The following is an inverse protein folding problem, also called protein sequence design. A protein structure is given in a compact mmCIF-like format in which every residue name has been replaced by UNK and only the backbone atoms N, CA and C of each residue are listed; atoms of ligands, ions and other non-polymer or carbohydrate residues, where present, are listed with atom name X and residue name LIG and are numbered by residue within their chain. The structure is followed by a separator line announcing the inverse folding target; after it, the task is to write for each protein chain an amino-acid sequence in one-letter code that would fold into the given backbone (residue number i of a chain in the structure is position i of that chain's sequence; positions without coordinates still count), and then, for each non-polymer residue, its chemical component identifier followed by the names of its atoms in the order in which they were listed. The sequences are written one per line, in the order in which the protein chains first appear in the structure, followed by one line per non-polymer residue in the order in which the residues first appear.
data_IF_825367722416
#
_entry.id   IF_825367722416
#
_cell.length_a   1.000
_cell.length_b   1.000
_cell.length_c   1.000
_cell.angle_alpha   90.00
_cell.angle_beta   90.00
_cell.angle_gamma   90.00
#
_symmetry.space_group_name_H-M   'P 1'
#
loop_
_entity.id
_entity.type
_entity.pdbx_description
1 polymer ?
#
# COMPACT_ATOMS: atom_id res chain seq x y z
N UNK A 1 -5.80 -49.54 -17.69
CA UNK A 1 -4.97 -48.57 -17.04
C UNK A 1 -4.71 -48.88 -15.94
N UNK A 2 -3.37 -48.91 -15.49
CA UNK A 2 -3.33 -49.42 -13.85
C UNK A 2 -3.29 -48.42 -13.28
N UNK A 3 -3.81 -47.78 -12.27
CA UNK A 3 -4.15 -46.39 -11.17
C UNK A 3 -2.45 -46.54 -10.54
N UNK A 4 -1.69 -44.86 -10.40
CA UNK A 4 -0.75 -44.96 -9.52
C UNK A 4 -1.02 -45.51 -8.22
N UNK A 5 0.10 -46.02 -7.58
CA UNK A 5 0.02 -46.73 -6.38
C UNK A 5 -0.20 -45.50 -4.99
N UNK A 6 -1.13 -46.05 -4.21
CA UNK A 6 -1.21 -45.24 -3.25
C UNK A 6 0.20 -44.77 -2.03
N UNK A 7 1.24 -45.02 -2.25
CA UNK A 7 2.34 -44.47 -1.95
C UNK A 7 2.82 -43.02 -2.96
N UNK A 8 2.75 -43.81 -4.13
CA UNK A 8 3.05 -42.35 -4.94
C UNK A 8 1.74 -40.98 -4.88
N UNK A 9 0.69 -41.52 -4.67
CA UNK A 9 -0.32 -40.66 -4.56
C UNK A 9 -0.23 -39.84 -3.47
N UNK A 10 0.20 -40.65 -2.06
CA UNK A 10 0.83 -39.72 -0.98
C UNK A 10 2.02 -38.81 -0.67
N UNK A 11 2.94 -39.51 -1.66
CA UNK A 11 3.94 -38.71 -1.49
C UNK A 11 3.91 -38.11 -2.30
N UNK A 12 3.47 -37.55 -3.22
CA UNK A 12 3.18 -36.59 -4.79
C UNK A 12 3.34 -34.73 -4.50
N UNK A 13 2.55 -34.71 -3.38
CA UNK A 13 2.32 -33.74 -2.25
C UNK A 13 4.41 -32.44 -2.09
N UNK A 14 4.64 -34.02 -1.25
CA UNK A 14 6.14 -33.48 -1.00
C UNK A 14 7.03 -33.02 -2.46
N UNK A 15 6.93 -34.28 -3.18
CA UNK A 15 7.27 -33.87 -4.60
C UNK A 15 7.37 -32.71 -5.52
N UNK A 16 5.69 -32.75 -5.32
CA UNK A 16 5.23 -31.29 -5.87
C UNK A 16 6.15 -29.71 -5.77
N UNK A 17 5.64 -29.98 -3.93
CA UNK A 17 6.67 -28.62 -3.43
C UNK A 17 8.12 -28.45 -3.52
N UNK A 18 8.73 -29.73 -3.77
CA UNK A 18 10.25 -30.39 -4.00
C UNK A 18 10.52 -29.34 -5.82
N UNK A 19 9.86 -29.67 -6.27
CA UNK A 19 9.78 -29.12 -7.86
C UNK A 19 9.81 -27.64 -7.91
N UNK A 20 8.65 -27.45 -7.35
CA UNK A 20 8.55 -25.92 -6.95
C UNK A 20 9.46 -25.16 -6.29
N UNK A 21 10.07 -25.37 -5.48
CA UNK A 21 10.84 -24.98 -4.70
C UNK A 21 12.31 -24.92 -6.29
N UNK A 22 12.59 -25.87 -6.51
CA UNK A 22 13.43 -26.00 -7.52
C UNK A 22 13.01 -25.45 -8.90
N UNK A 23 11.67 -25.20 -8.85
CA UNK A 23 12.03 -24.05 -10.16
C UNK A 23 12.28 -22.15 -10.16
N UNK A 24 12.61 -22.22 -8.82
CA UNK A 24 12.89 -20.96 -8.82
C UNK A 24 14.01 -20.73 -8.30
N UNK A 25 14.71 -21.63 -8.41
CA UNK A 25 16.83 -22.03 -7.31
C UNK A 25 17.07 -22.57 -8.54
N UNK A 26 17.91 -21.35 -9.37
CA UNK A 26 18.77 -20.89 -9.88
C UNK A 26 20.21 -21.52 -9.42
N UNK A 27 20.49 -22.78 -10.60
CA UNK A 27 21.71 -23.38 -9.78
C UNK A 27 22.80 -23.50 -9.76
N UNK A 28 23.39 -22.12 -10.43
CA UNK A 28 24.51 -21.33 -10.41
C UNK A 28 24.63 -19.52 -10.62
N UNK A 29 25.28 -18.52 -9.81
CA UNK A 29 24.80 -17.38 -10.17
C UNK A 29 26.10 -17.09 -10.57
N UNK A 30 26.84 -17.19 -12.02
CA UNK A 30 28.04 -16.32 -12.34
C UNK A 30 27.64 -15.05 -12.72
N UNK A 31 28.53 -14.04 -12.54
CA UNK A 31 28.58 -12.44 -12.25
C UNK A 31 29.27 -12.58 -13.70
N UNK A 32 28.36 -11.63 -14.93
CA UNK A 32 28.82 -11.13 -15.98
C UNK A 32 28.67 -9.62 -16.47
N UNK A 33 30.54 -9.25 -16.75
CA UNK A 33 30.92 -8.12 -16.58
C UNK A 33 30.14 -6.92 -17.47
N UNK A 34 30.15 -7.69 -18.65
CA UNK A 34 29.47 -7.07 -19.85
C UNK A 34 28.06 -6.98 -19.42
N UNK A 35 26.85 -7.92 -18.92
CA UNK A 35 25.80 -7.19 -18.49
C UNK A 35 25.89 -6.09 -17.66
N UNK A 36 27.30 -5.95 -16.50
CA UNK A 36 27.04 -5.01 -15.56
C UNK A 36 27.66 -3.82 -16.21
N UNK A 37 28.12 -3.46 -17.21
CA UNK A 37 28.71 -2.32 -18.20
C UNK A 37 27.50 -2.08 -18.93
N UNK A 38 26.78 -2.78 -19.17
CA UNK A 38 25.14 -2.17 -20.29
C UNK A 38 24.51 -1.90 -19.22
N UNK A 39 23.93 -2.52 -17.54
CA UNK A 39 23.13 -2.06 -16.87
C UNK A 39 23.91 -0.63 -15.99
N UNK A 40 25.19 -0.51 -15.86
CA UNK A 40 25.86 1.24 -15.33
C UNK A 40 25.75 2.16 -16.50
N UNK A 41 25.76 2.19 -17.35
CA UNK A 41 25.67 2.77 -18.64
C UNK A 41 24.53 3.19 -19.53
N UNK A 42 23.58 2.12 -19.41
CA UNK A 42 22.21 1.48 -19.91
C UNK A 42 21.41 2.41 -19.55
N UNK A 43 21.37 3.85 -19.23
CA UNK A 43 20.33 4.03 -18.02
C UNK A 43 19.29 4.75 -18.77
N UNK A 44 19.11 4.96 -19.93
CA UNK A 44 18.07 5.52 -20.74
C UNK A 44 17.50 4.06 -21.03
N UNK A 45 17.84 2.81 -21.65
CA UNK A 45 17.16 1.40 -21.87
C UNK A 45 16.35 0.94 -20.75
N UNK A 46 17.08 1.75 -19.56
CA UNK A 46 16.22 1.03 -17.45
C UNK A 46 15.01 1.92 -17.81
N UNK A 47 15.41 2.97 -17.90
CA UNK A 47 13.85 4.31 -17.93
C UNK A 47 13.11 3.97 -18.58
N UNK A 48 13.32 3.51 -19.92
CA UNK A 48 11.96 2.80 -20.91
C UNK A 48 11.83 1.81 -20.33
N UNK A 49 12.79 0.52 -20.50
CA UNK A 49 11.69 -0.46 -19.77
C UNK A 49 11.20 -0.62 -18.70
N UNK A 50 11.74 0.33 -17.49
CA UNK A 50 10.39 0.70 -16.34
C UNK A 50 9.03 1.17 -16.87
N UNK A 51 9.25 2.02 -17.45
CA UNK A 51 7.81 2.98 -18.20
C UNK A 51 7.19 1.94 -18.88
N UNK A 52 7.80 0.82 -20.04
CA UNK A 52 7.07 0.20 -20.58
C UNK A 52 6.42 -0.96 -19.53
N UNK A 53 7.20 -1.59 -18.96
CA UNK A 53 6.94 -2.57 -17.86
C UNK A 53 5.53 -1.52 -16.77
N UNK A 54 5.69 -0.66 -16.41
CA UNK A 54 4.38 0.15 -16.06
C UNK A 54 3.43 0.01 -16.66
N UNK A 55 3.58 0.53 -18.10
CA UNK A 55 2.66 0.28 -19.28
C UNK A 55 1.86 -0.68 -19.08
N UNK A 56 2.55 -1.79 -19.38
CA UNK A 56 2.12 -3.36 -19.59
C UNK A 56 1.41 -3.40 -18.19
N UNK A 57 1.98 -3.31 -16.93
CA UNK A 57 1.30 -3.84 -15.78
C UNK A 57 -0.59 -3.19 -15.74
N UNK A 58 -0.40 -1.57 -16.01
CA UNK A 58 -1.25 -0.88 -16.43
C UNK A 58 -2.50 -1.66 -17.16
N UNK A 59 -1.94 -1.88 -18.40
CA UNK A 59 -2.99 -2.62 -18.86
C UNK A 59 -3.60 -4.08 -19.02
N UNK A 60 -2.40 -4.57 -18.06
CA UNK A 60 -2.58 -6.14 -17.71
C UNK A 60 -3.98 -5.86 -16.47
N UNK A 61 -3.97 -4.94 -15.18
CA UNK A 61 -4.72 -4.27 -14.44
C UNK A 61 -6.39 -4.06 -14.73
N UNK A 62 -6.13 -3.29 -16.33
CA UNK A 62 -7.09 -3.03 -16.89
C UNK A 62 -8.58 -3.73 -17.51
N UNK A 63 -7.45 -5.18 -18.54
CA UNK A 63 -8.21 -5.74 -18.83
C UNK A 63 -8.63 -6.88 -17.45
N UNK A 64 -7.65 -7.08 -17.03
CA UNK A 64 -8.47 -7.75 -15.52
C UNK A 64 -9.64 -7.60 -14.82
N UNK A 65 -9.95 -6.56 -14.53
CA UNK A 65 -10.90 -5.23 -14.31
C UNK A 65 -12.26 -5.28 -15.06
N UNK A 66 -11.47 -5.27 -16.49
CA UNK A 66 -12.83 -5.26 -17.46
C UNK A 66 -13.52 -7.00 -17.52
N UNK A 67 -12.34 -7.19 -16.82
CA UNK A 67 -13.09 -8.97 -17.25
C UNK A 67 -14.52 -9.07 -16.49
N UNK A 68 -13.84 -8.90 -14.91
CA UNK A 68 -14.05 -9.01 -14.03
C UNK A 68 -15.87 -8.18 -13.78
N UNK A 69 -15.55 -6.96 -14.44
CA UNK A 69 -17.12 -6.17 -14.73
C UNK A 69 -17.95 -7.18 -16.01
N UNK A 70 -17.26 -7.52 -16.68
CA UNK A 70 -18.41 -8.39 -17.63
C UNK A 70 -18.77 -9.73 -17.15
N UNK A 71 -17.91 -10.07 -16.31
CA UNK A 71 -18.31 -11.21 -15.16
C UNK A 71 -19.62 -10.93 -14.58
N UNK A 72 -19.53 -9.82 -13.51
CA UNK A 72 -20.67 -9.43 -12.91
C UNK A 72 -21.69 -9.14 -13.55
N UNK A 73 -21.66 -8.12 -14.92
CA UNK A 73 -23.04 -8.04 -15.51
C UNK A 73 -23.17 -9.18 -15.41
N UNK A 74 -22.50 -9.85 -16.08
CA UNK A 74 -23.11 -11.82 -16.72
C UNK A 74 -23.71 -12.46 -15.77
N UNK A 75 -23.67 -12.05 -14.37
CA UNK A 75 -23.95 -13.00 -12.98
C UNK A 75 -25.35 -11.77 -12.47
N UNK A 76 -25.47 -10.42 -13.07
CA UNK A 76 -26.54 -9.73 -12.23
C UNK A 76 -27.53 -9.97 -13.25
N UNK A 77 -27.35 -10.25 -14.41
CA UNK A 77 -28.41 -10.30 -15.91
C UNK A 77 -29.18 -11.76 -15.58
N UNK A 78 -28.29 -13.15 -15.23
CA UNK A 78 -28.67 -13.87 -14.90
C UNK A 78 -29.75 -14.19 -13.43
N UNK A 79 -29.27 -13.69 -12.74
CA UNK A 79 -29.75 -13.21 -11.26
C UNK A 79 -31.20 -12.61 -11.30
N UNK A 80 -31.54 -11.89 -12.54
CA UNK A 80 -32.44 -10.78 -12.83
C UNK A 80 -33.29 -11.95 -13.43
N UNK A 81 -33.14 -12.46 -14.63
CA UNK A 81 -33.97 -13.19 -15.11
C UNK A 81 -34.27 -14.25 -13.95
N UNK A 82 -33.58 -14.63 -13.34
CA UNK A 82 -34.04 -16.25 -12.60
C UNK A 82 -34.98 -15.06 -11.81
N UNK A 83 -34.95 -14.09 -11.02
CA UNK A 83 -35.79 -13.94 -9.98
C UNK A 83 -37.26 -13.29 -11.34
N UNK A 84 -37.13 -12.89 -12.29
CA UNK A 84 -38.24 -12.67 -13.34
C UNK A 84 -39.08 -13.93 -13.76
N UNK A 85 -38.40 -15.46 -13.70
CA UNK A 85 -38.97 -16.30 -13.87
C UNK A 85 -39.56 -17.04 -12.34
N UNK A 86 -38.79 -16.39 -11.38
CA UNK A 86 -39.57 -17.25 -10.14
C UNK A 86 -41.02 -16.19 -9.68
N UNK A 87 -40.87 -14.98 -10.05
CA UNK A 87 -41.99 -14.28 -10.48
C UNK A 87 -42.92 -14.73 -11.02
N UNK A 88 -43.03 -14.93 -12.14
CA UNK A 88 -43.18 -15.09 -13.38
C UNK A 88 -44.17 -16.63 -12.76
N UNK A 89 -43.87 -17.70 -12.56
CA UNK A 89 -44.39 -19.03 -12.25
C UNK A 89 -44.95 -18.91 -10.86
N UNK A 90 -44.39 -17.76 -9.87
CA UNK A 90 -45.82 -17.21 -8.43
C UNK A 90 -46.78 -16.60 -9.44
N UNK A 91 -47.21 -16.09 -10.45
CA UNK A 91 -48.39 -15.42 -10.66
C UNK A 91 -48.95 -16.36 -11.37
N UNK A 92 -48.35 -17.25 -12.32
CA UNK A 92 -48.72 -18.63 -12.61
C UNK A 92 -49.82 -19.12 -12.02
N UNK A 93 -48.97 -19.86 -11.01
CA UNK A 93 -49.25 -20.32 -9.39
C UNK A 93 -50.79 -20.07 -8.91
N UNK A 94 -50.26 -18.35 -9.09
CA UNK A 94 -51.65 -18.13 -8.30
C UNK A 94 -52.93 -17.95 -9.08
N UNK A 95 -52.87 -17.61 -10.79
CA UNK A 95 -54.07 -17.95 -11.10
C UNK A 95 -54.37 -19.50 -11.71
N UNK A 96 -53.59 -20.26 -12.18
CA UNK A 96 -53.83 -21.08 -12.60
C UNK A 96 -53.63 -22.97 -11.23
N UNK A 97 -54.25 -22.93 -10.78
CA UNK A 97 -54.17 -23.75 -9.83
C UNK A 97 -52.91 -25.33 -10.00
N UNK A 98 -51.84 -25.68 -9.66
CA UNK A 98 -51.11 -26.91 -10.07
C UNK A 98 -50.85 -26.89 -11.87
N UNK A 99 -50.38 -26.07 -12.35
CA UNK A 99 -49.70 -26.54 -13.69
C UNK A 99 -48.19 -26.42 -13.44
N UNK A 100 -47.46 -28.04 -13.90
CA UNK A 100 -46.10 -28.39 -13.53
C UNK A 100 -44.91 -27.09 -14.04
N UNK A 101 -44.11 -27.21 -13.00
CA UNK A 101 -42.95 -26.48 -13.09
C UNK A 101 -41.89 -26.50 -14.43
N UNK A 102 -41.98 -25.82 -15.68
CA UNK A 102 -41.44 -25.73 -16.65
C UNK A 102 -39.79 -25.61 -16.14
N UNK A 103 -39.24 -26.89 -15.79
CA UNK A 103 -37.49 -26.71 -15.54
C UNK A 103 -36.57 -26.43 -17.20
N UNK A 104 -37.27 -24.61 -17.36
CA UNK A 104 -36.13 -24.19 -18.73
C UNK A 104 -34.63 -24.49 -17.95
N UNK A 105 -33.50 -25.53 -19.28
CA UNK A 105 -32.41 -25.11 -19.05
C UNK A 105 -31.88 -23.68 -19.73
N UNK A 106 -31.78 -22.98 -18.77
CA UNK A 106 -31.25 -21.76 -19.31
C UNK A 106 -29.56 -21.45 -19.90
N UNK A 107 -29.22 -22.52 -19.69
CA UNK A 107 -27.53 -22.73 -20.01
C UNK A 107 -26.88 -22.88 -21.76
N UNK A 108 -27.88 -23.10 -22.46
CA UNK A 108 -27.05 -23.32 -23.54
C UNK A 108 -27.49 -21.91 -24.74
N UNK A 109 -28.46 -21.40 -24.81
CA UNK A 109 -28.90 -20.36 -25.65
C UNK A 109 -28.59 -19.15 -25.90
N UNK A 110 -27.93 -18.93 -24.67
CA UNK A 110 -27.68 -16.96 -24.45
C UNK A 110 -26.28 -16.64 -25.15
N UNK A 111 -25.58 -17.57 -25.49
CA UNK A 111 -24.03 -16.99 -26.46
C UNK A 111 -24.30 -16.64 -27.59
N UNK A 112 -25.19 -16.47 -28.36
CA UNK A 112 -25.38 -16.48 -29.93
C UNK A 112 -25.14 -15.12 -30.06
N UNK A 113 -26.52 -14.34 -29.44
CA UNK A 113 -27.02 -12.80 -29.80
C UNK A 113 -26.95 -11.79 -29.36
N UNK A 114 -25.22 -11.22 -28.86
CA UNK A 114 -25.39 -10.21 -28.27
C UNK A 114 -23.97 -9.19 -28.80
N UNK A 115 -22.97 -9.64 -29.97
CA UNK A 115 -21.95 -9.01 -30.66
C UNK A 115 -22.49 -8.33 -31.93
N UNK A 116 -22.59 -7.16 -31.13
CA UNK A 116 -22.25 -6.01 -32.02
C UNK A 116 -22.41 -4.56 -30.59
N UNK A 117 -21.25 -4.83 -30.21
CA UNK A 117 -21.13 -3.42 -29.23
C UNK A 117 -19.99 -2.85 -30.55
N UNK A 118 -20.40 -1.91 -31.26
CA UNK A 118 -19.64 -0.89 -31.91
C UNK A 118 -18.47 -0.23 -31.66
N UNK A 119 -17.90 -0.54 -31.40
CA UNK A 119 -16.44 0.01 -30.81
C UNK A 119 -15.97 1.11 -31.78
N UNK A 120 -16.95 2.41 -31.88
CA UNK A 120 -16.22 2.98 -32.14
C UNK A 120 -15.95 4.45 -31.36
N UNK A 121 -14.77 4.16 -30.81
CA UNK A 121 -14.13 5.11 -30.33
C UNK A 121 -12.63 5.17 -30.42
N UNK A 122 -12.05 6.08 -32.50
CA UNK A 122 -11.29 6.53 -32.04
C UNK A 122 -11.38 8.12 -31.49
N UNK A 123 -10.37 8.08 -30.89
CA UNK A 123 -9.47 9.14 -31.03
C UNK A 123 -10.07 10.42 -30.42
N UNK A 124 -9.87 11.21 -29.05
CA UNK A 124 -9.31 12.38 -29.01
C UNK A 124 -9.67 12.98 -27.47
N UNK A 125 -8.87 13.27 -26.79
CA UNK A 125 -8.47 13.74 -25.59
C UNK A 125 -7.24 13.85 -24.95
N UNK A 126 -6.23 14.83 -25.39
CA UNK A 126 -5.17 15.45 -24.61
C UNK A 126 -5.82 16.84 -23.91
N UNK A 127 -6.50 16.68 -22.97
CA UNK A 127 -7.29 17.11 -22.07
C UNK A 127 -5.75 18.05 -21.23
N UNK A 128 -5.57 18.89 -21.69
CA UNK A 128 -5.02 19.85 -20.55
C UNK A 128 -5.34 19.93 -19.14
N UNK A 129 -5.07 19.85 -18.11
CA UNK A 129 -5.18 19.93 -16.88
C UNK A 129 -4.86 21.38 -15.99
N UNK A 130 -5.24 22.48 -16.71
CA UNK A 130 -5.67 23.67 -15.63
C UNK A 130 -5.72 23.06 -14.43
N UNK A 131 -5.03 23.10 -13.22
CA UNK A 131 -5.35 23.09 -11.92
C UNK A 131 -5.09 24.27 -11.47
N UNK A 132 -6.72 25.13 -11.08
CA UNK A 132 -7.10 26.12 -11.15
C UNK A 132 -7.06 26.01 -9.18
N UNK A 133 -5.84 26.63 -8.22
CA UNK A 133 -6.18 26.22 -6.97
C UNK A 133 -7.30 27.16 -6.81
N UNK A 134 -8.18 26.72 -5.85
CA UNK A 134 -9.63 26.98 -5.05
C UNK A 134 -8.53 27.21 -3.89
N UNK A 135 -7.69 27.92 -3.23
CA UNK A 135 -6.71 28.56 -2.10
C UNK A 135 -8.22 29.17 -0.78
N UNK A 136 -8.63 28.06 -0.57
CA UNK A 136 -10.15 28.51 0.64
C UNK A 136 -9.28 28.21 1.85
N UNK A 137 -9.10 30.02 2.20
CA UNK A 137 -8.38 30.44 3.34
C UNK A 137 -9.27 29.84 4.53
N UNK A 138 -8.52 28.85 4.71
CA UNK A 138 -8.81 28.12 6.35
C UNK A 138 -8.56 29.39 7.52
N UNK A 139 -10.10 29.66 8.02
CA UNK A 139 -10.41 30.62 9.20
C UNK A 139 -10.31 29.90 10.21
N UNK A 140 -8.90 30.21 11.20
CA UNK A 140 -8.52 29.65 12.17
C UNK A 140 -9.81 29.51 13.14
N UNK A 141 -9.69 28.60 14.67
CA UNK A 141 -10.45 28.68 15.33
C UNK A 141 -10.12 29.83 16.57
N UNK A 142 -10.79 30.97 17.14
CA UNK A 142 -10.69 31.60 18.04
C UNK A 142 -10.34 31.16 19.21
N UNK A 143 -8.95 32.15 19.73
CA UNK A 143 -8.38 32.00 20.53
C UNK A 143 -8.72 32.04 21.83
N UNK A 144 -10.24 31.41 22.24
CA UNK A 144 -10.50 31.34 23.62
C UNK A 144 -9.38 30.81 24.87
N UNK A 145 -8.52 31.91 24.97
CA UNK A 145 -7.86 32.14 26.58
C UNK A 145 -7.41 31.07 27.40
N UNK A 146 -6.00 30.43 26.76
CA UNK A 146 -5.46 29.75 27.89
C UNK A 146 -5.27 29.99 28.84
N UNK A 147 -5.78 30.12 30.03
CA UNK A 147 -5.45 30.16 31.74
C UNK A 147 -5.61 28.90 32.42
N UNK A 148 -4.93 28.12 32.83
CA UNK A 148 -5.24 26.88 33.70
C UNK A 148 -5.47 25.38 33.38
N UNK A 149 -5.71 25.09 32.53
CA UNK A 149 -5.36 23.54 32.78
C UNK A 149 -4.14 23.09 33.15
N UNK A 150 -4.16 23.10 34.26
CA UNK A 150 -2.78 22.62 34.91
C UNK A 150 -3.06 20.86 34.72
N UNK A 151 -1.76 20.69 33.51
CA UNK A 151 -1.82 19.04 33.36
C UNK A 151 -2.12 18.09 34.36
N UNK A 152 -2.82 16.79 33.93
CA UNK A 152 -3.01 15.62 35.30
C UNK A 152 -1.66 14.97 35.67
N UNK A 153 -0.57 15.17 35.59
CA UNK A 153 0.79 14.03 35.82
C UNK A 153 1.33 14.62 36.98
N UNK A 154 1.58 13.23 37.70
CA UNK A 154 2.00 12.92 38.67
C UNK A 154 2.40 14.65 39.90
N UNK A 155 1.84 14.24 40.69
CA UNK A 155 1.97 15.18 42.38
C UNK A 155 1.68 13.67 43.07
N UNK A 156 2.93 13.32 44.25
CA UNK A 156 3.22 12.99 44.93
C UNK A 156 1.95 13.57 45.95
N UNK A 157 0.96 12.84 46.27
CA UNK A 157 0.07 13.65 47.34
C UNK A 157 0.49 13.07 49.04
N UNK A 158 1.11 14.02 49.79
CA UNK A 158 1.56 13.04 51.01
C UNK A 158 0.38 13.60 51.89
N UNK A 159 -0.18 12.53 52.03
CA UNK A 159 -1.17 13.07 53.79
C UNK A 159 -0.90 12.74 54.72
N UNK A 160 -0.73 13.88 56.14
CA UNK A 160 -0.42 13.94 56.96
C UNK A 160 -1.49 13.81 58.12
N UNK A 161 -2.17 12.69 58.64
CA UNK A 161 -3.19 13.23 59.31
C UNK A 161 -2.77 13.18 60.84
N UNK A 162 -3.25 14.58 61.83
CA UNK A 162 -3.02 14.43 62.99
C UNK A 162 -4.58 14.45 63.97
N UNK A 163 -5.11 14.19 63.51
CA UNK A 163 -6.57 13.57 64.37
C UNK A 163 -6.47 12.08 64.84
N UNK A 164 -6.78 12.50 65.88
CA UNK A 164 -7.00 11.23 66.99
C UNK A 164 -7.79 9.93 66.73
N UNK A 165 -8.75 10.23 66.16
CA UNK A 165 -9.82 8.90 65.43
C UNK A 165 -9.59 8.55 63.81
N UNK A 166 -8.40 9.04 62.91
CA UNK A 166 -8.16 8.43 61.50
C UNK A 166 -7.53 6.85 61.83
N UNK A 167 -7.85 6.12 60.72
CA UNK A 167 -7.41 5.14 60.67
C UNK A 167 -6.12 4.46 60.84
N UNK A 168 -5.39 5.20 60.12
CA UNK A 168 -3.69 4.97 59.94
C UNK A 168 -3.32 6.63 60.53
N UNK A 169 -2.23 6.59 61.58
CA UNK A 169 -2.21 7.76 62.30
C UNK A 169 -0.36 7.27 61.55
N UNK A 170 -0.41 8.97 60.50
CA UNK A 170 1.34 9.48 60.26
C UNK A 170 1.27 9.82 59.32
N UNK A 171 2.20 9.30 58.19
CA UNK A 171 2.63 10.06 56.75
C UNK A 171 1.99 8.58 55.65
N UNK A 172 1.18 9.09 55.08
CA UNK A 172 0.69 7.66 54.24
C UNK A 172 1.38 8.57 52.57
N UNK A 173 2.20 7.80 51.92
CA UNK A 173 2.35 7.87 50.42
C UNK A 173 2.08 6.83 49.31
N UNK A 174 0.85 7.61 48.83
CA UNK A 174 0.38 6.70 47.21
C UNK A 174 1.28 6.88 45.94
N UNK A 175 1.90 5.49 45.92
CA UNK A 175 2.81 5.67 44.58
C UNK A 175 1.72 5.39 43.42
N UNK A 176 1.41 5.74 42.33
CA UNK A 176 1.00 5.49 41.21
C UNK A 176 1.91 4.74 40.46
N UNK A 177 1.60 3.83 39.98
CA UNK A 177 2.43 3.06 38.80
C UNK A 177 1.10 3.01 37.65
N UNK A 178 2.07 3.22 36.76
CA UNK A 178 1.45 2.94 35.36
C UNK A 178 0.83 1.32 34.73
N UNK A 179 -0.98 1.65 35.67
CA UNK A 179 -1.40 0.62 34.59
C UNK A 179 -1.86 0.11 33.08
N UNK A 180 -0.72 -0.61 32.63
CA UNK A 180 -1.18 -0.42 31.09
C UNK A 180 -2.77 -0.67 30.96
N UNK A 181 -3.71 -0.02 30.01
CA UNK A 181 -4.71 0.54 30.49
C UNK A 181 -5.65 -1.27 30.20
N UNK A 182 -5.08 -2.17 29.36
CA UNK A 182 -5.51 -3.61 29.45
C UNK A 182 -4.87 -5.15 29.82
N UNK A 183 -3.82 -4.28 30.57
CA UNK A 183 -2.95 -5.48 30.58
C UNK A 183 -2.33 -6.23 29.54
N UNK A 184 -2.24 -5.32 28.25
CA UNK A 184 -1.34 -5.70 27.47
C UNK A 184 0.17 -5.10 27.38
N UNK A 185 1.17 -6.35 27.67
CA UNK A 185 2.47 -6.12 27.37
C UNK A 185 2.93 -5.77 26.02
N UNK A 186 3.00 -4.33 26.34
CA UNK A 186 3.38 -2.99 25.23
C UNK A 186 4.76 -3.90 24.52
N UNK A 187 5.70 -4.88 25.55
CA UNK A 187 6.96 -5.94 24.27
C UNK A 187 6.19 -6.41 23.37
N UNK A 188 5.32 -6.70 23.74
CA UNK A 188 4.77 -8.54 22.99
C UNK A 188 4.01 -7.58 21.54
N UNK A 189 3.43 -6.88 21.72
CA UNK A 189 2.92 -6.32 20.48
C UNK A 189 3.88 -5.55 19.61
N UNK A 190 5.01 -4.74 20.52
CA UNK A 190 6.29 -4.41 19.76
C UNK A 190 6.75 -5.50 18.92
N UNK A 191 7.30 -6.87 19.33
CA UNK A 191 7.88 -8.11 18.88
C UNK A 191 6.94 -8.57 18.09
N UNK A 192 5.41 -8.47 17.85
CA UNK A 192 4.48 -8.99 17.01
C UNK A 192 4.97 -7.94 15.76
N UNK A 193 4.99 -6.60 15.86
CA UNK A 193 5.44 -5.74 14.84
C UNK A 193 6.86 -5.34 14.54
N UNK A 194 7.43 -6.26 14.49
CA UNK A 194 8.90 -6.04 14.52
C UNK A 194 9.42 -4.97 14.83
N UNK A 195 9.09 -3.86 16.06
CA UNK A 195 9.54 -2.81 16.85
C UNK A 195 10.62 -2.94 17.72
N UNK A 196 12.16 -2.11 17.38
CA UNK A 196 13.07 -2.38 18.73
C UNK A 196 12.74 -0.99 19.63
N UNK A 197 11.75 -1.42 20.61
CA UNK A 197 11.75 -0.72 21.84
C UNK A 197 13.38 0.06 22.54
N UNK A 198 13.98 -0.38 22.52
CA UNK A 198 15.27 -0.25 22.86
C UNK A 198 15.30 1.34 22.02
N UNK A 199 15.55 1.82 21.10
CA UNK A 199 15.47 3.45 20.50
C UNK A 199 13.94 4.06 20.75
N UNK A 200 13.46 3.97 21.59
CA UNK A 200 12.16 4.86 21.65
C UNK A 200 12.46 5.88 21.78
N UNK A 201 13.49 6.34 23.25
CA UNK A 201 13.56 7.69 23.44
C UNK A 201 14.91 8.43 22.42
N UNK A 202 15.69 7.25 21.88
CA UNK A 202 16.19 8.53 20.53
C UNK A 202 15.18 8.88 19.55
N UNK A 203 14.34 8.04 18.96
CA UNK A 203 13.33 8.58 17.96
C UNK A 203 12.59 9.37 18.35
N UNK A 204 11.71 9.66 19.59
CA UNK A 204 10.87 10.50 20.16
C UNK A 204 11.50 11.73 20.08
N UNK A 205 13.04 12.10 20.90
CA UNK A 205 13.99 13.25 21.15
C UNK A 205 14.32 13.09 19.38
N UNK A 206 14.56 12.99 18.15
CA UNK A 206 14.68 13.20 17.07
C UNK A 206 13.48 14.02 16.57
N UNK A 207 12.23 13.10 16.79
CA UNK A 207 10.98 13.87 16.42
C UNK A 207 10.64 15.16 17.00
N UNK A 208 10.97 15.33 18.49
CA UNK A 208 10.57 17.13 18.79
C UNK A 208 12.15 17.47 18.60
N UNK A 209 12.92 16.98 18.25
CA UNK A 209 14.19 18.01 17.91
C UNK A 209 13.29 18.39 16.17
N UNK A 210 12.82 17.90 15.38
CA UNK A 210 12.59 18.04 14.00
C UNK A 210 11.15 18.54 14.09
N UNK A 211 10.11 18.94 15.16
CA UNK A 211 9.00 19.66 15.26
C UNK A 211 9.80 21.04 15.71
N UNK A 212 10.33 20.96 16.45
CA UNK A 212 11.04 22.59 16.95
C UNK A 212 12.05 23.23 16.23
N UNK A 213 12.49 22.33 15.08
CA UNK A 213 13.34 22.75 13.95
C UNK A 213 12.38 23.60 12.72
N UNK A 214 11.23 22.64 12.84
CA UNK A 214 9.87 23.00 11.97
C UNK A 214 9.19 24.41 12.04
N UNK A 215 8.74 24.28 14.03
CA UNK A 215 8.27 25.28 14.19
C UNK A 215 9.07 26.56 14.19
N UNK A 216 10.43 26.60 14.48
CA UNK A 216 11.47 27.70 13.95
C UNK A 216 11.62 27.98 12.59
N UNK A 217 11.27 27.12 11.16
CA UNK A 217 11.14 27.69 10.10
C UNK A 217 9.85 28.09 10.09
N UNK A 218 9.26 27.93 10.24
CA UNK A 218 7.24 28.61 10.47
C UNK A 218 7.54 29.75 10.69
N UNK A 219 7.73 30.37 11.80
CA UNK A 219 8.08 31.29 12.86
C UNK A 219 9.15 32.41 12.15
N UNK A 220 9.54 31.80 11.09
CA UNK A 220 11.02 32.77 10.54
C UNK A 220 12.00 33.19 10.98
N UNK A 221 12.33 32.34 12.44
CA UNK A 221 13.51 32.64 13.31
C UNK A 221 14.41 31.74 12.56
N UNK A 222 14.25 30.74 11.85
CA UNK A 222 15.59 30.24 11.10
C UNK A 222 15.36 30.02 10.14
N UNK A 223 16.34 30.52 8.83
CA UNK A 223 16.18 29.81 7.42
C UNK A 223 17.21 29.18 6.76
N UNK A 224 16.41 28.32 5.90
CA UNK A 224 17.57 27.47 5.70
C UNK A 224 19.01 27.56 4.50
N UNK A 225 19.94 27.21 5.50
CA UNK A 225 21.32 27.72 4.97
C UNK A 225 21.54 27.18 3.66
N UNK A 226 21.24 27.82 2.22
CA UNK A 226 21.44 27.45 1.20
C UNK A 226 22.86 27.09 0.68
N UNK A 227 23.45 25.63 0.01
CA UNK A 227 24.54 25.43 -0.21
C UNK A 227 24.83 25.92 -1.37
N UNK A 228 26.28 26.45 -1.71
CA UNK A 228 26.77 27.20 -2.65
C UNK A 228 26.59 25.76 -3.65
N UNK A 229 26.08 26.41 -4.88
CA UNK A 229 25.80 25.23 -6.03
C UNK A 229 27.04 25.43 -6.82
N UNK A 230 27.91 24.25 -7.09
CA UNK A 230 28.70 24.42 -7.52
C UNK A 230 28.58 24.97 -8.87
N UNK A 231 29.35 26.06 -9.62
CA UNK A 231 28.44 26.17 -10.53
C UNK A 231 28.97 25.17 -11.58
N UNK A 232 28.30 24.21 -12.22
CA UNK A 232 28.22 23.40 -13.46
C UNK A 232 28.41 24.21 -14.80
N UNK A 233 29.46 24.15 -15.23
CA UNK A 233 29.86 24.51 -16.09
C UNK A 233 29.98 23.40 -17.57
N UNK A 234 29.27 23.78 -18.31
CA UNK A 234 29.18 22.57 -19.08
C UNK A 234 30.88 21.97 -20.13
N UNK A 235 31.36 21.28 -19.96
CA UNK A 235 32.43 20.87 -19.96
C UNK A 235 32.11 20.86 -21.87
N UNK A 236 33.27 22.11 -22.48
CA UNK A 236 33.26 22.45 -23.70
C UNK A 236 32.96 20.51 -24.53
N UNK A 237 33.02 21.27 -25.74
CA UNK A 237 32.71 20.25 -26.81
C UNK A 237 34.10 19.55 -27.29
N UNK A 238 35.27 20.23 -27.16
CA UNK A 238 36.95 19.46 -27.27
C UNK A 238 37.01 18.62 -25.61
N UNK A 239 36.63 18.86 -24.72
CA UNK A 239 36.67 18.45 -23.33
C UNK A 239 36.13 17.43 -23.44
N UNK A 240 34.71 17.10 -23.59
CA UNK A 240 34.05 16.38 -24.11
C UNK A 240 34.40 15.31 -24.88
N UNK A 241 34.67 15.41 -25.49
CA UNK A 241 35.45 14.64 -27.00
C UNK A 241 36.94 13.98 -26.44
N UNK A 242 37.93 14.77 -25.64
CA UNK A 242 38.54 14.33 -25.11
C UNK A 242 38.93 13.23 -23.60
N UNK A 243 37.60 13.39 -22.94
CA UNK A 243 37.03 12.73 -22.16
C UNK A 243 36.72 11.02 -22.99
N UNK A 244 35.75 11.08 -24.10
CA UNK A 244 35.41 10.36 -24.31
C UNK A 244 36.35 9.28 -25.47
N UNK A 245 37.46 9.87 -25.78
CA UNK A 245 38.32 9.42 -26.27
C UNK A 245 39.52 8.65 -25.24
N UNK A 246 39.73 9.75 -23.96
CA UNK A 246 40.55 8.73 -23.25
C UNK A 246 39.60 7.63 -22.40
N UNK A 247 38.39 7.46 -21.86
CA UNK A 247 37.51 6.39 -21.62
C UNK A 247 37.90 4.95 -22.75
N UNK A 248 37.52 5.64 -24.02
CA UNK A 248 37.54 4.92 -25.09
C UNK A 248 39.12 3.72 -25.23
N UNK A 249 39.90 4.50 -24.76
CA UNK A 249 41.25 4.06 -24.61
C UNK A 249 41.48 3.04 -23.15
N UNK A 250 41.06 3.61 -22.36
CA UNK A 250 41.09 2.51 -21.21
C UNK A 250 40.38 1.68 -21.40
N UNK A 251 39.44 1.48 -22.37
CA UNK A 251 38.22 0.18 -22.65
C UNK A 251 39.18 -0.75 -23.87
N UNK A 252 40.34 -0.52 -24.81
CA UNK A 252 40.88 -1.25 -25.40
C UNK A 252 42.33 -1.59 -24.89
N UNK A 253 42.75 -1.02 -23.59
CA UNK A 253 43.45 -1.77 -22.68
C UNK A 253 42.76 -2.67 -21.93
#
# INVERSE_FOLDING_TARGET
MAGKPNREILTGGKRYKQQSSRKHRVEEVVFDGEARVDYLTGFHKRKLQRRKKAQEFAKEQERLARLEERAKIREERKKNIHKQLEKYNKSIKELNGDVTELNISIDSELEANVFHDHNQNRNQSDGEFDEEEDDADWVGFDEDNENDVKGILKRQEVYVSTNENAPIKGRSSVEIEELAPNGIDITQIARANFVDLTKSKEILDKSIERAKKYAELINGSRTPKTKSRKKFRYLSKTERKANTRKERSKKRR
#
